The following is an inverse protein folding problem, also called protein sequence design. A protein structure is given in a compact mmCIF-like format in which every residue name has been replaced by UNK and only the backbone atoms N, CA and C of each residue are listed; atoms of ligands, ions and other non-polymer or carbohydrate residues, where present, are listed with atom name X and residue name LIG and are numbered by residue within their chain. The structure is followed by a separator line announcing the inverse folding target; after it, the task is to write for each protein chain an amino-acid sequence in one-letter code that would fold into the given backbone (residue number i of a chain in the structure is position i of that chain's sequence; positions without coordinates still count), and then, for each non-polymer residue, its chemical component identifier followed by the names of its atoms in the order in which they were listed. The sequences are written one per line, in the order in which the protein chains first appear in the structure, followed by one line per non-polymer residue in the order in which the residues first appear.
data_IF_229107086529
#
_entry.id   IF_229107086529
#
_cell.length_a   1.000
_cell.length_b   1.000
_cell.length_c   1.000
_cell.angle_alpha   90.00
_cell.angle_beta   90.00
_cell.angle_gamma   90.00
#
_symmetry.space_group_name_H-M   'P 1'
#
loop_
_entity.id
_entity.type
_entity.pdbx_description
1 polymer ?
#
# COMPACT_ATOMS: atom_id res chain seq x y z
N UNK A 1 0.45 5.83 -0.96
CA UNK A 1 0.72 4.80 -1.53
C UNK A 1 -0.21 3.99 -1.04
N UNK A 2 -0.71 3.04 -2.21
CA UNK A 2 -2.01 2.04 -1.83
C UNK A 2 -1.83 0.47 -1.51
N UNK A 3 -2.30 0.00 -0.91
CA UNK A 3 -1.97 -1.57 -0.91
C UNK A 3 -2.27 -2.47 -1.75
N UNK A 4 -1.47 -3.71 -1.79
CA UNK A 4 -1.48 -4.64 -2.69
C UNK A 4 -2.96 -4.81 -3.94
N UNK A 5 -3.81 -5.18 -2.78
CA UNK A 5 -5.21 -5.56 -3.75
C UNK A 5 -6.17 -4.11 -4.27
N UNK A 6 -5.16 -3.45 -4.10
CA UNK A 6 -5.95 -2.35 -5.24
C UNK A 6 -5.00 -1.90 -6.53
N UNK A 7 -4.17 -2.64 -6.75
CA UNK A 7 -3.56 -2.68 -7.89
C UNK A 7 -3.91 -3.47 -9.29
N UNK A 8 -3.90 -3.67 -10.41
CA UNK A 8 -3.78 -4.83 -11.24
C UNK A 8 -2.75 -4.94 -11.84
N UNK A 9 -2.53 -6.22 -12.76
CA UNK A 9 -1.75 -6.23 -13.63
C UNK A 9 -2.71 -6.59 -14.73
N UNK A 10 -2.64 -5.83 -15.98
CA UNK A 10 -3.07 -5.74 -16.94
C UNK A 10 -2.49 -6.52 -18.30
N UNK A 11 -3.36 -7.64 -19.23
CA UNK A 11 -2.90 -8.10 -20.48
C UNK A 11 -3.31 -7.16 -21.64
N UNK A 12 -2.90 -7.33 -23.05
CA UNK A 12 -3.39 -6.26 -24.32
C UNK A 12 -4.95 -6.25 -24.03
N UNK A 13 -5.83 -7.55 -23.95
CA UNK A 13 -7.14 -7.30 -23.71
C UNK A 13 -7.79 -5.98 -22.53
N UNK A 14 -7.38 -6.21 -21.51
CA UNK A 14 -7.22 -5.76 -20.64
C UNK A 14 -6.89 -4.09 -20.20
N UNK A 15 -5.62 -3.80 -21.16
CA UNK A 15 -5.52 -2.55 -21.22
C UNK A 15 -6.64 -1.65 -22.50
N UNK A 16 -6.64 -2.78 -23.81
CA UNK A 16 -7.61 -1.86 -24.43
C UNK A 16 -9.02 -1.88 -23.99
N UNK A 17 -9.82 -2.71 -22.36
CA UNK A 17 -10.82 -2.70 -22.23
C UNK A 17 -10.73 -1.38 -21.33
N UNK A 18 -10.04 -1.19 -20.35
CA UNK A 18 -9.20 0.44 -19.61
C UNK A 18 -9.18 1.60 -20.25
N UNK A 19 -8.73 1.50 -21.52
CA UNK A 19 -8.56 2.64 -22.58
C UNK A 19 -9.66 3.00 -22.92
N UNK A 20 -10.75 2.39 -23.14
CA UNK A 20 -12.23 2.28 -23.59
C UNK A 20 -12.91 2.81 -22.61
N UNK A 21 -12.41 2.58 -21.32
CA UNK A 21 -13.55 2.83 -20.16
C UNK A 21 -13.11 4.70 -19.76
N UNK A 22 -12.10 5.00 -19.92
CA UNK A 22 -11.73 6.30 -19.61
C UNK A 22 -11.36 6.84 -20.68
N UNK A 23 -12.29 6.50 -21.87
CA UNK A 23 -11.64 7.62 -23.30
C UNK A 23 -11.70 8.69 -23.01
N UNK A 24 -13.33 9.42 -21.88
CA UNK A 24 -13.73 10.47 -21.97
C UNK A 24 -12.63 11.53 -21.35
N UNK A 25 -12.08 10.94 -20.14
CA UNK A 25 -10.66 11.62 -18.99
C UNK A 25 -9.68 11.55 -19.74
N UNK A 26 -8.89 10.62 -20.97
CA UNK A 26 -8.19 11.30 -21.48
C UNK A 26 -7.96 12.69 -22.17
N UNK A 27 -9.69 12.77 -22.65
CA UNK A 27 -9.26 14.29 -23.29
C UNK A 27 -9.97 15.58 -22.01
N UNK A 28 -11.01 14.92 -21.55
CA UNK A 28 -11.54 16.20 -20.54
C UNK A 28 -10.95 16.23 -19.28
N UNK A 29 -9.83 15.12 -18.94
CA UNK A 29 -9.25 15.56 -17.47
C UNK A 29 -8.11 14.90 -17.45
N UNK A 30 -7.34 15.69 -18.42
CA UNK A 30 -5.53 15.57 -18.18
C UNK A 30 -5.05 15.04 -16.74
N UNK A 31 -5.17 15.65 -16.02
CA UNK A 31 -4.63 15.76 -14.86
C UNK A 31 -4.87 14.34 -14.46
N UNK A 32 -6.35 13.81 -14.23
CA UNK A 32 -6.82 12.22 -13.46
C UNK A 32 -6.11 11.33 -14.32
N UNK A 33 -6.37 11.87 -15.43
CA UNK A 33 -5.51 10.60 -16.69
C UNK A 33 -4.50 10.09 -16.24
N UNK A 34 -3.49 11.22 -16.29
CA UNK A 34 -1.82 11.23 -15.99
C UNK A 34 -1.95 10.67 -13.90
N UNK A 35 -2.58 10.45 -13.56
CA UNK A 35 -2.77 9.94 -11.88
C UNK A 35 -3.49 8.18 -12.82
N UNK A 36 -4.13 7.96 -12.89
CA UNK A 36 -4.90 6.84 -13.20
C UNK A 36 -4.11 5.98 -14.41
N UNK A 37 -3.33 6.51 -15.56
CA UNK A 37 -2.69 5.73 -16.84
C UNK A 37 -2.24 4.57 -16.66
N UNK A 38 -2.19 3.53 -17.22
CA UNK A 38 -1.40 2.21 -16.93
C UNK A 38 0.07 2.67 -17.32
N UNK A 39 0.93 2.27 -16.15
CA UNK A 39 1.78 2.26 -15.83
C UNK A 39 2.42 0.86 -16.81
N UNK A 40 3.41 1.01 -17.93
CA UNK A 40 4.17 -0.40 -18.39
C UNK A 40 5.32 -0.72 -18.74
N UNK A 41 5.81 -2.06 -18.47
CA UNK A 41 6.57 -2.20 -18.39
C UNK A 41 7.60 -3.13 -19.81
N UNK A 42 8.63 -2.86 -20.53
CA UNK A 42 8.44 -3.67 -21.75
C UNK A 42 9.89 -4.03 -21.17
N UNK A 43 9.90 -5.60 -21.38
CA UNK A 43 10.60 -6.59 -21.74
C UNK A 43 10.52 -7.26 -21.95
N UNK A 44 11.59 -8.05 -22.87
CA UNK A 44 11.89 -8.21 -24.10
C UNK A 44 10.87 -9.45 -24.56
N UNK A 45 9.95 -9.34 -25.08
CA UNK A 45 9.08 -9.84 -25.93
C UNK A 45 7.71 -10.09 -25.07
N UNK A 46 7.51 -8.93 -23.68
CA UNK A 46 5.99 -9.13 -23.12
C UNK A 46 6.41 -7.36 -22.67
N UNK A 47 5.30 -7.14 -22.76
CA UNK A 47 4.56 -5.68 -22.37
C UNK A 47 3.55 -5.84 -21.22
N UNK A 48 4.20 -5.97 -20.03
CA UNK A 48 3.42 -5.48 -18.43
C UNK A 48 2.68 -4.54 -18.12
N UNK A 49 1.40 -4.39 -18.15
CA UNK A 49 0.76 -2.73 -18.10
C UNK A 49 0.13 -3.38 -16.13
N UNK A 50 0.45 -1.82 -15.36
CA UNK A 50 -0.41 -2.04 -14.28
C UNK A 50 -0.92 -0.87 -14.04
N UNK A 51 -1.74 -0.89 -12.84
CA UNK A 51 -3.03 -0.10 -12.86
C UNK A 51 -3.36 -0.14 -11.32
N UNK A 52 -3.83 1.42 -11.15
CA UNK A 52 -4.53 1.72 -9.58
C UNK A 52 -5.54 1.07 -10.13
N UNK A 53 -6.47 -0.17 -9.32
CA UNK A 53 -8.24 -0.21 -9.53
C UNK A 53 -8.98 1.30 -8.88
N UNK A 54 -9.71 1.51 -10.46
CA UNK A 54 -10.27 2.87 -10.56
C UNK A 54 -11.44 2.85 -10.97
N UNK A 55 -12.45 3.80 -11.15
CA UNK A 55 -13.77 3.55 -11.25
C UNK A 55 -14.22 5.08 -11.10
N UNK A 56 -15.13 4.99 -12.46
CA UNK A 56 -16.19 6.22 -12.28
C UNK A 56 -17.32 6.39 -12.69
N UNK A 57 -18.31 7.01 -12.18
CA UNK A 57 -20.02 6.25 -12.70
C UNK A 57 -20.23 4.95 -12.18
N UNK A 58 -21.02 4.49 -13.32
CA UNK A 58 -21.89 3.07 -13.49
C UNK A 58 -21.05 2.12 -14.13
N UNK A 59 -19.92 1.22 -13.33
CA UNK A 59 -19.25 0.00 -13.82
C UNK A 59 -20.55 -1.07 -14.47
N UNK A 60 -21.73 -1.28 -14.21
CA UNK A 60 -22.43 -1.85 -14.70
C UNK A 60 -22.65 -1.74 -16.39
N UNK A 61 -22.32 0.02 -16.87
CA UNK A 61 -22.98 0.28 -17.94
C UNK A 61 -21.62 0.03 -19.19
N UNK A 62 -20.44 0.09 -18.40
CA UNK A 62 -18.82 0.22 -19.23
C UNK A 62 -18.26 -1.08 -18.06
N UNK A 63 -17.52 -2.35 -18.63
CA UNK A 63 -17.42 -3.78 -17.97
C UNK A 63 -15.38 -2.80 -17.69
N UNK A 64 -15.12 -2.76 -16.70
CA UNK A 64 -13.64 -3.18 -16.33
C UNK A 64 -12.94 -3.60 -16.57
N UNK A 65 -11.46 -4.33 -16.54
CA UNK A 65 -10.64 -5.24 -16.85
C UNK A 65 -10.55 -5.92 -15.31
N UNK A 66 -10.45 -5.73 -14.07
CA UNK A 66 -10.24 -5.92 -12.93
C UNK A 66 -11.47 -5.80 -11.96
N UNK A 67 -11.42 -6.98 -11.01
CA UNK A 67 -12.79 -6.60 -9.67
C UNK A 67 -12.73 -5.82 -9.33
N UNK A 68 -13.54 -4.60 -8.65
CA UNK A 68 -13.54 -3.48 -7.64
C UNK A 68 -13.59 -4.14 -6.57
N UNK A 69 -12.42 -3.22 -5.29
CA UNK A 69 -12.50 -3.71 -4.07
C UNK A 69 -13.72 -3.01 -3.24
N UNK A 70 -14.43 -3.49 -2.72
CA UNK A 70 -14.60 -2.67 -1.44
C UNK A 70 -14.07 -1.34 -0.52
N UNK A 71 -15.06 -1.18 -0.11
CA UNK A 71 -14.37 -0.22 1.10
C UNK A 71 -13.93 -0.91 2.24
N UNK A 72 -12.95 -0.75 3.25
CA UNK A 72 -12.42 -1.40 3.84
C UNK A 72 -11.22 -1.08 5.01
N UNK A 73 -11.78 -1.38 6.42
CA UNK A 73 -10.49 -0.74 7.10
C UNK A 73 -8.69 -1.01 7.12
N UNK A 74 -8.47 -2.04 6.05
CA UNK A 74 -7.31 -2.82 5.55
C UNK A 74 -6.74 -1.87 5.12
N UNK A 75 -7.30 -0.88 4.13
CA UNK A 75 -6.32 0.06 3.85
C UNK A 75 -5.80 1.40 4.54
N UNK A 76 -6.84 1.47 5.30
CA UNK A 76 -6.36 2.68 6.23
C UNK A 76 -5.30 2.32 7.33
N UNK A 77 -5.09 0.39 7.37
CA UNK A 77 -4.02 -0.20 8.40
C UNK A 77 -3.10 -0.05 7.08
N UNK A 78 -2.92 -0.26 6.12
CA UNK A 78 -1.89 -0.01 5.61
C UNK A 78 -1.02 0.99 5.36
N UNK A 79 -1.88 2.32 5.30
CA UNK A 79 -1.99 3.85 5.16
C UNK A 79 -0.99 4.04 6.87
N UNK A 80 -1.28 3.46 7.49
CA UNK A 80 -0.81 3.92 8.91
C UNK A 80 0.28 3.10 9.33
N UNK A 81 0.95 1.46 8.60
CA UNK A 81 1.83 1.23 8.08
C UNK A 81 3.23 1.76 7.36
N UNK A 82 2.70 2.54 6.67
CA UNK A 82 3.72 3.19 5.79
C UNK A 82 4.19 4.46 6.25
N UNK A 83 3.26 4.96 7.22
CA UNK A 83 3.85 6.28 7.71
C UNK A 83 4.07 6.14 8.88
N UNK A 84 4.44 5.29 9.49
CA UNK A 84 4.70 4.50 10.57
C UNK A 84 6.15 3.95 10.50
N UNK A 85 6.38 4.02 9.26
CA UNK A 85 7.90 3.21 8.57
C UNK A 85 8.57 4.34 8.89
N UNK A 86 8.44 5.07 7.76
CA UNK A 86 8.91 6.67 7.03
C UNK A 86 8.85 7.44 8.54
N UNK A 87 8.38 7.79 9.50
CA UNK A 87 8.70 7.81 11.14
C UNK A 87 9.92 7.73 11.77
N UNK A 88 10.03 6.32 11.56
CA UNK A 88 11.26 5.69 11.92
C UNK A 88 12.40 5.36 11.41
N UNK A 89 11.97 5.53 10.22
CA UNK A 89 13.12 5.55 9.07
C UNK A 89 13.75 6.72 8.36
N UNK A 90 12.71 7.54 8.34
CA UNK A 90 12.96 8.62 7.33
C UNK A 90 12.56 8.89 6.02
N UNK A 91 12.55 7.53 5.72
CA UNK A 91 12.85 6.68 4.37
C UNK A 91 10.94 6.00 3.80
N UNK A 92 10.87 6.28 2.66
CA UNK A 92 9.44 5.36 2.00
C UNK A 92 9.85 4.10 1.52
N UNK A 93 8.92 3.08 1.83
CA UNK A 93 8.83 1.67 1.70
C UNK A 93 8.96 1.62 0.03
N UNK A 94 8.35 2.68 -0.91
CA UNK A 94 8.34 2.61 -2.46
C UNK A 94 8.53 3.94 -2.31
N UNK A 95 9.50 4.00 -3.79
CA UNK A 95 9.48 5.26 -4.51
C UNK A 95 8.60 6.19 -4.47
N UNK A 96 8.26 7.21 -3.98
CA UNK A 96 7.04 8.24 -4.36
C UNK A 96 7.75 9.47 -4.73
N UNK A 97 7.06 10.16 -5.56
CA UNK A 97 6.79 11.80 -5.95
C UNK A 97 6.20 12.62 -4.48
N UNK A 98 6.18 13.81 -5.31
CA UNK A 98 5.73 15.05 -4.34
C UNK A 98 4.30 14.69 -3.56
N UNK A 99 3.51 13.42 -4.71
CA UNK A 99 1.81 13.78 -4.33
C UNK A 99 1.77 12.10 -3.13
N UNK A 100 2.92 11.26 -2.92
CA UNK A 100 2.64 10.68 -2.88
C UNK A 100 2.37 9.40 -3.49
N UNK A 101 2.44 9.67 -4.84
CA UNK A 101 2.27 8.51 -5.95
C UNK A 101 3.27 7.81 -6.56
N UNK A 102 3.17 6.48 -6.42
CA UNK A 102 4.48 5.96 -7.26
C UNK A 102 4.78 6.46 -8.28
N UNK A 103 6.34 6.46 -7.96
CA UNK A 103 6.81 6.72 -9.56
C UNK A 103 6.72 6.33 -10.84
N UNK A 104 6.47 4.68 -11.22
CA UNK A 104 6.81 4.31 -12.06
C UNK A 104 6.47 2.68 -12.10
N UNK A 105 6.61 2.28 -13.32
CA UNK A 105 5.58 0.63 -13.10
C UNK A 105 5.93 -0.18 -12.32
N UNK A 106 7.60 -0.39 -11.97
CA UNK A 106 8.03 -1.17 -11.21
C UNK A 106 7.69 -0.76 -9.62
N UNK A 107 7.64 0.21 -9.36
CA UNK A 107 7.50 0.45 -8.06
C UNK A 107 5.68 -0.46 -7.93
N UNK A 108 4.95 0.24 -9.18
CA UNK A 108 3.48 -0.24 -9.17
C UNK A 108 3.93 -2.32 -8.94
N UNK A 109 4.67 -2.59 -9.91
CA UNK A 109 4.39 -4.14 -9.63
C UNK A 109 5.08 -4.55 -8.15
N UNK A 110 6.22 -3.89 -7.42
CA UNK A 110 6.68 -4.26 -6.28
C UNK A 110 5.51 -4.21 -5.40
N UNK A 111 4.49 -3.13 -5.51
CA UNK A 111 3.66 -2.71 -4.50
C UNK A 111 2.56 -3.95 -4.78
N UNK A 112 2.18 -4.34 -6.08
CA UNK A 112 1.13 -5.62 -6.14
C UNK A 112 1.98 -6.87 -5.76
N UNK A 113 3.15 -7.22 -6.17
CA UNK A 113 3.58 -8.32 -5.71
C UNK A 113 4.26 -8.52 -4.10
N UNK A 114 4.41 -7.50 -3.45
CA UNK A 114 4.20 -7.69 -2.03
C UNK A 114 4.06 -8.61 -1.41
N UNK A 115 5.09 -9.18 -0.34
CA UNK A 115 4.99 -10.73 0.04
C UNK A 115 5.41 -10.43 1.72
N UNK A 116 5.35 -11.52 2.42
CA UNK A 116 6.07 -11.55 3.46
C UNK A 116 7.14 -11.31 4.14
N UNK A 117 8.25 -12.08 2.40
CA UNK A 117 9.50 -11.94 2.48
C UNK A 117 10.41 -10.64 2.14
N UNK A 118 9.44 -9.82 1.38
CA UNK A 118 9.55 -8.31 0.97
C UNK A 118 9.63 -7.43 2.43
N UNK A 119 8.13 -7.92 3.08
CA UNK A 119 8.25 -7.17 4.38
C UNK A 119 9.59 -7.38 5.55
N UNK A 120 10.11 -8.73 5.44
CA UNK A 120 11.16 -9.17 6.09
C UNK A 120 12.53 -8.08 5.59
N UNK A 121 12.65 -8.06 4.44
CA UNK A 121 13.97 -7.32 3.89
C UNK A 121 13.43 -5.67 4.07
N UNK A 122 12.66 -5.24 3.86
CA UNK A 122 11.89 -3.89 4.24
C UNK A 122 12.20 -3.34 5.57
N UNK A 123 12.12 -4.03 6.65
CA UNK A 123 12.19 -3.75 8.06
C UNK A 123 13.11 -4.25 8.72
N UNK A 124 14.78 -5.11 7.69
CA UNK A 124 15.73 -5.19 8.81
C UNK A 124 16.43 -3.91 8.96
N UNK A 125 16.48 -3.27 8.26
CA UNK A 125 17.23 -2.05 8.89
C UNK A 125 16.43 -1.28 10.22
N UNK A 126 15.55 -1.76 10.45
CA UNK A 126 14.40 -1.02 11.84
C UNK A 126 15.32 -1.93 12.71
N UNK A 127 15.36 -3.29 12.21
CA UNK A 127 15.67 -4.22 13.54
C UNK A 127 17.12 -3.59 13.74
N UNK A 128 18.14 -3.67 13.39
CA UNK A 128 19.41 -3.02 13.28
C UNK A 128 19.47 -1.89 13.99
N UNK A 129 18.18 -0.45 14.01
CA UNK A 129 18.56 0.29 14.97
C UNK A 129 17.49 -0.22 15.94
N UNK A 130 17.82 -0.97 16.70
CA UNK A 130 16.69 -1.98 17.74
C UNK A 130 15.30 -1.29 18.11
N UNK A 131 14.92 -1.04 17.21
CA UNK A 131 13.22 -1.22 16.77
C UNK A 131 12.26 -2.23 16.89
N UNK A 132 12.92 -3.37 17.97
CA UNK A 132 11.94 -4.21 17.68
C UNK A 132 10.60 -4.58 17.62
N UNK A 133 9.57 -3.72 18.59
CA UNK A 133 8.22 -3.89 19.01
C UNK A 133 7.83 -3.00 17.48
N UNK A 134 8.24 -1.82 17.16
CA UNK A 134 7.46 -0.97 15.89
C UNK A 134 8.09 -2.06 14.79
N UNK A 135 9.03 -2.81 14.65
CA UNK A 135 9.08 -3.85 13.42
C UNK A 135 7.78 -5.17 13.81
N UNK A 136 7.26 -5.36 14.59
CA UNK A 136 6.02 -6.53 15.37
C UNK A 136 4.80 -5.41 14.86
N UNK A 137 4.32 -4.61 15.22
CA UNK A 137 3.26 -3.71 14.82
C UNK A 137 3.50 -3.31 13.12
N UNK A 138 4.26 -3.27 12.75
CA UNK A 138 4.35 -2.86 10.99
C UNK A 138 4.66 -4.19 10.23
N UNK A 139 4.66 -5.57 11.07
CA UNK A 139 4.81 -6.83 10.06
C UNK A 139 3.27 -6.71 9.96
N UNK A 140 2.16 -6.56 10.99
CA UNK A 140 0.71 -6.93 11.25
C UNK A 140 0.28 -6.14 10.24
N UNK A 141 0.51 -4.49 10.01
CA UNK A 141 -0.11 -3.29 9.45
C UNK A 141 0.82 -3.37 7.54
N UNK A 142 1.62 -4.12 7.76
CA UNK A 142 1.81 -4.07 5.74
C UNK A 142 1.94 -5.42 5.70
N UNK A 143 0.61 -6.26 6.41
CA UNK A 143 0.79 -7.89 5.26
C UNK A 143 -0.28 -7.56 4.54
N UNK A 144 0.35 -8.94 3.02
CA UNK A 144 -0.31 -8.28 1.72
C UNK A 144 -1.88 -8.38 1.71
N UNK A 145 -2.44 -9.71 2.47
CA UNK A 145 -3.71 -9.80 2.76
C UNK A 145 -4.57 -8.54 3.45
N UNK A 146 -5.40 -8.06 3.16
CA UNK A 146 -5.95 -7.02 3.84
C UNK A 146 -7.39 -8.26 4.75
N UNK A 147 -7.13 -9.39 4.43
CA UNK A 147 -7.96 -10.13 5.77
C UNK A 147 -6.85 -9.62 6.88
N UNK A 148 -5.55 -10.08 6.57
CA UNK A 148 -4.67 -10.40 7.38
C UNK A 148 -4.43 -9.31 8.21
N UNK A 149 -4.30 -8.34 7.71
CA UNK A 149 -4.35 -7.24 8.10
C UNK A 149 -5.33 -6.55 9.39
N UNK A 150 -6.58 -7.21 8.89
CA UNK A 150 -7.47 -7.52 9.82
C UNK A 150 -7.84 -7.60 10.72
N UNK A 151 -6.66 -8.96 11.08
CA UNK A 151 -7.04 -9.93 11.73
C UNK A 151 -7.27 -9.59 13.55
N UNK A 152 -6.65 -8.23 13.47
CA UNK A 152 -7.04 -7.84 14.79
C UNK A 152 -7.17 -6.24 14.73
N UNK A 153 -7.65 -6.15 15.35
CA UNK A 153 -8.40 -3.95 15.13
C UNK A 153 -6.91 -3.62 15.41
N UNK A 154 -7.18 -2.20 15.00
CA UNK A 154 -6.19 -1.19 15.22
C UNK A 154 -5.90 -0.90 16.65
N UNK A 155 -7.23 -0.87 17.17
CA UNK A 155 -7.04 -0.31 18.68
C UNK A 155 -6.50 -1.30 19.43
N UNK A 156 -6.94 -3.03 19.04
CA UNK A 156 -6.25 -3.74 19.80
C UNK A 156 -4.31 -3.93 19.63
N UNK A 157 -3.89 -3.82 18.05
CA UNK A 157 -2.68 -3.84 17.70
C UNK A 157 -2.24 -2.99 18.48
N UNK A 158 -2.65 -1.59 18.60
CA UNK A 158 -2.02 -0.30 19.31
C UNK A 158 -1.87 -0.38 20.75
N UNK A 159 -2.74 -0.98 21.38
CA UNK A 159 -2.67 -1.17 23.25
C UNK A 159 -1.99 -2.23 23.47
N UNK A 160 -1.52 -3.06 22.78
CA UNK A 160 -0.95 -4.46 22.92
C UNK A 160 0.35 -4.27 22.06
N UNK A 161 0.82 -3.42 21.15
CA UNK A 161 2.25 -2.87 20.68
C UNK A 161 2.69 -2.62 22.20
N UNK A 162 4.03 -2.86 22.92
CA UNK A 162 4.62 -2.70 23.90
C UNK A 162 5.15 -1.21 23.92
N UNK A 163 5.06 -0.65 22.42
CA UNK A 163 5.32 0.52 21.90
C UNK A 163 5.14 1.76 22.67
N UNK A 164 3.89 1.69 22.86
CA UNK A 164 2.89 2.66 23.91
C UNK A 164 2.49 2.28 25.43
N UNK A 165 3.18 1.08 25.76
CA UNK A 165 3.37 1.14 27.46
C UNK A 165 4.70 1.54 27.65
N UNK A 166 3.94 2.82 28.35
CA UNK A 166 5.09 3.50 29.27
C UNK A 166 5.47 2.42 30.47
N UNK A 167 6.52 3.07 30.53
CA UNK A 167 7.47 2.16 31.30
C UNK A 167 6.50 2.40 33.00
N UNK A 168 6.33 2.07 33.13
CA UNK A 168 5.45 1.73 34.37
C UNK A 168 6.90 1.51 35.68
N UNK A 169 7.65 2.85 35.36
CA UNK A 169 8.76 3.18 36.37
C UNK A 169 7.87 2.77 37.69
N UNK A 170 8.03 2.22 38.65
CA UNK A 170 8.32 2.15 39.74
C UNK A 170 8.42 3.24 40.41
N UNK A 171 7.04 3.84 41.03
CA UNK A 171 7.19 5.10 42.14
C UNK A 171 7.44 3.85 43.37
N UNK A 172 8.80 3.81 43.76
CA UNK A 172 9.12 3.84 45.16
C UNK A 172 9.51 4.74 45.72
N UNK A 173 8.46 5.42 46.17
CA UNK A 173 8.18 6.30 47.13
C UNK A 173 9.46 5.96 48.19
N UNK A 174 10.91 6.09 48.52
CA UNK A 174 12.14 6.14 49.69
C UNK A 174 11.28 7.81 50.18
N UNK A 175 10.47 8.08 50.82
CA UNK A 175 10.25 9.14 52.22
C UNK A 175 10.90 8.74 52.92
N UNK A 176 12.23 9.46 53.71
CA UNK A 176 13.12 9.38 54.71
C UNK A 176 12.25 10.23 55.99
#
# INVERSE_FOLDING_TARGET
VLPPEMFARLDETGVAKFDAYWDEEKIRNTELWQKIAPRAIVATGATKSYVVKTFHGNAAERPLPYKLQDASPAADYWAYGLLLYRFLSGEHLLSVNRDDDLVGATEYQQAMTWSPEEIQVQLAPLLEKNYHTAVELLTCLLQPSAQKREEKSLTFLLQNALFFKEDEKTGEKKDA
#
